data_IF_383496539984
#
_entry.id   IF_383496539984
#
_cell.length_a   1.000
_cell.length_b   1.000
_cell.length_c   1.000
_cell.angle_alpha   90.00
_cell.angle_beta   90.00
_cell.angle_gamma   90.00
#
_symmetry.space_group_name_H-M   'P 1'
#
loop_
_entity.id
_entity.type
_entity.pdbx_description
1 polymer ?
#
# COMPACT_ATOMS: atom_id res chain seq x y z
N UNK A 1 4.06 -13.64 -4.60
CA UNK A 1 3.89 -12.57 -4.76
C UNK A 1 4.88 -12.21 -5.40
N UNK A 2 4.67 -10.62 -5.99
CA UNK A 2 6.25 -10.24 -6.37
C UNK A 2 5.99 -8.47 -5.55
N UNK A 3 7.01 -8.68 -4.95
CA UNK A 3 7.28 -6.76 -3.72
C UNK A 3 8.56 -6.38 -5.11
N UNK A 4 7.52 -4.81 -5.31
CA UNK A 4 8.49 -3.86 -5.88
C UNK A 4 9.08 -2.76 -5.06
N UNK A 5 9.98 -3.30 -4.85
CA UNK A 5 11.02 -1.85 -4.20
C UNK A 5 11.32 -0.51 -4.89
N UNK A 6 11.63 0.48 -4.52
CA UNK A 6 11.80 1.37 -5.22
C UNK A 6 13.73 1.45 -5.64
N UNK A 7 14.35 1.44 -6.56
CA UNK A 7 15.90 1.53 -6.84
C UNK A 7 16.45 2.33 -5.97
N UNK A 8 16.26 3.63 -5.24
CA UNK A 8 17.04 4.10 -4.12
C UNK A 8 16.94 3.39 -2.80
N UNK A 9 16.26 2.28 -3.10
CA UNK A 9 15.95 0.97 -1.85
C UNK A 9 17.16 0.01 -1.79
N UNK A 10 17.94 0.24 -0.58
CA UNK A 10 19.62 -0.32 -0.47
C UNK A 10 18.99 -2.07 -0.49
N UNK A 11 20.16 -2.76 -0.10
CA UNK A 11 19.98 -3.88 -0.27
C UNK A 11 19.81 -4.44 1.06
N UNK A 12 19.86 -3.96 2.41
CA UNK A 12 20.13 -4.08 3.81
C UNK A 12 18.52 -3.46 3.76
N UNK A 13 18.03 -2.20 3.63
CA UNK A 13 16.98 -1.58 3.17
C UNK A 13 15.62 -3.09 3.26
N UNK A 14 16.02 -3.53 2.13
CA UNK A 14 15.22 -4.96 1.09
C UNK A 14 15.17 -5.80 2.50
N UNK A 15 16.29 -6.03 3.21
CA UNK A 15 16.54 -7.66 3.89
C UNK A 15 15.92 -6.98 5.20
N UNK A 16 15.67 -6.07 5.45
CA UNK A 16 14.94 -5.90 6.49
C UNK A 16 13.68 -5.54 6.46
N UNK A 17 13.30 -4.82 5.00
CA UNK A 17 12.31 -4.88 5.12
C UNK A 17 11.59 -6.27 4.36
N UNK A 18 12.00 -6.81 4.11
CA UNK A 18 11.30 -8.29 3.70
C UNK A 18 10.48 -9.11 4.39
N UNK A 19 11.25 -9.24 5.57
CA UNK A 19 10.45 -10.39 7.16
C UNK A 19 9.48 -9.77 7.78
N UNK A 20 9.37 -8.18 7.87
CA UNK A 20 8.60 -7.46 8.12
C UNK A 20 7.19 -7.65 7.06
N UNK A 21 7.22 -7.06 6.26
CA UNK A 21 5.76 -7.22 4.90
C UNK A 21 5.53 -9.12 4.91
N UNK A 22 6.38 -10.22 5.09
CA UNK A 22 6.13 -11.21 5.03
C UNK A 22 4.91 -11.77 6.34
N UNK A 23 5.69 -11.07 7.43
CA UNK A 23 4.82 -11.41 8.93
C UNK A 23 3.51 -10.48 8.69
N UNK A 24 3.34 -9.15 8.36
CA UNK A 24 2.49 -8.43 8.36
C UNK A 24 1.52 -8.95 7.51
N UNK A 25 1.63 -9.62 6.36
CA UNK A 25 0.70 -10.27 5.56
C UNK A 25 0.60 -11.55 5.78
N UNK A 26 1.16 -12.31 6.90
CA UNK A 26 1.31 -13.87 6.81
C UNK A 26 1.69 -14.61 6.00
N UNK A 27 2.36 -14.52 5.04
CA UNK A 27 2.84 -15.12 3.87
C UNK A 27 4.66 -15.90 3.93
N UNK A 28 4.95 -17.03 3.77
CA UNK A 28 5.70 -17.63 3.74
C UNK A 28 6.43 -17.38 2.79
N UNK A 29 8.18 -17.66 3.13
CA UNK A 29 9.31 -16.68 2.76
C UNK A 29 9.59 -17.40 0.95
N UNK A 30 9.00 -18.89 0.79
CA UNK A 30 9.09 -18.99 -0.56
C UNK A 30 8.79 -18.38 -1.26
N UNK A 31 7.66 -17.44 -1.47
CA UNK A 31 6.76 -17.32 -2.28
C UNK A 31 7.21 -15.70 -3.04
N UNK A 32 8.34 -15.04 -2.59
CA UNK A 32 8.62 -13.79 -3.07
C UNK A 32 9.33 -13.90 -3.60
N UNK A 33 8.95 -13.03 -4.95
CA UNK A 33 9.78 -12.57 -5.90
C UNK A 33 9.46 -10.90 -5.49
N UNK A 34 11.29 -10.32 -5.90
CA UNK A 34 11.83 -9.11 -5.83
C UNK A 34 11.93 -8.29 -7.54
N UNK A 35 11.49 -7.20 -7.53
CA UNK A 35 11.65 -6.64 -8.54
C UNK A 35 11.87 -5.10 -8.06
N UNK A 36 12.74 -4.70 -8.94
CA UNK A 36 12.93 -2.55 -9.00
C UNK A 36 11.81 -1.61 -9.69
N UNK A 37 10.92 -1.24 -9.22
CA UNK A 37 10.30 -0.01 -9.68
C UNK A 37 10.36 1.16 -8.99
N UNK A 38 10.47 2.16 -9.71
CA UNK A 38 10.05 3.64 -8.82
C UNK A 38 8.99 3.60 -8.56
N UNK A 39 8.67 3.98 -7.10
CA UNK A 39 7.28 3.86 -6.61
C UNK A 39 7.12 5.67 -6.10
N UNK A 40 6.07 6.12 -6.23
CA UNK A 40 6.04 7.26 -5.75
C UNK A 40 4.16 7.18 -4.84
N UNK A 41 4.51 7.75 -3.90
CA UNK A 41 3.22 7.93 -3.27
C UNK A 41 2.79 9.98 -2.95
N UNK A 42 1.79 10.22 -3.52
CA UNK A 42 1.68 12.52 -3.60
C UNK A 42 0.35 12.18 -3.01
N UNK A 43 0.49 12.85 -1.58
CA UNK A 43 -1.01 13.50 -1.21
C UNK A 43 -0.72 14.78 -1.44
N UNK A 44 -2.30 15.29 -1.75
CA UNK A 44 -2.36 16.85 -2.12
C UNK A 44 -3.47 17.15 -2.22
N UNK A 45 -4.05 17.89 -0.62
CA UNK A 45 -4.79 18.08 -0.14
C UNK A 45 -5.86 16.40 -0.47
N UNK A 46 -6.87 16.49 -0.96
CA UNK A 46 -7.80 14.82 -0.48
C UNK A 46 -7.72 13.89 -1.61
N UNK A 47 -6.83 14.56 -2.52
CA UNK A 47 -6.25 13.38 -3.76
C UNK A 47 -5.30 13.09 -3.53
N UNK A 48 -5.03 11.65 -3.72
CA UNK A 48 -3.86 10.64 -3.09
C UNK A 48 -3.52 9.72 -4.46
N UNK A 49 -2.42 10.03 -4.47
CA UNK A 49 -1.67 9.35 -5.98
C UNK A 49 -0.86 8.69 -5.83
N UNK A 50 -0.64 7.04 -6.26
CA UNK A 50 0.51 6.59 -5.73
C UNK A 50 0.31 5.63 -7.46
N UNK A 51 1.96 5.64 -7.71
CA UNK A 51 2.31 5.40 -9.08
C UNK A 51 3.42 4.35 -8.48
N UNK A 52 3.20 3.20 -9.75
CA UNK A 52 4.37 2.07 -9.96
C UNK A 52 5.17 2.20 -11.70
N UNK A 53 6.30 2.11 -11.56
CA UNK A 53 6.81 2.20 -12.36
C UNK A 53 6.33 3.63 -13.55
N UNK A 54 6.65 4.88 -12.54
CA UNK A 54 5.92 6.29 -13.40
C UNK A 54 4.50 6.33 -13.60
N UNK A 55 4.02 4.99 -13.10
CA UNK A 55 2.49 4.41 -13.12
C UNK A 55 2.31 3.92 -14.67
N UNK A 56 3.07 3.75 -15.32
CA UNK A 56 3.15 2.86 -16.37
C UNK A 56 2.93 1.27 -16.32
N UNK A 57 3.00 0.44 -14.96
CA UNK A 57 2.92 -0.70 -14.40
C UNK A 57 1.22 -0.55 -13.27
N UNK A 58 1.57 0.34 -12.21
CA UNK A 58 0.13 0.27 -11.85
C UNK A 58 -0.11 2.16 -11.21
N UNK A 59 -1.16 2.55 -11.63
CA UNK A 59 -1.75 3.45 -10.87
C UNK A 59 -3.10 3.62 -9.98
N UNK A 60 -3.06 4.30 -9.19
CA UNK A 60 -4.23 4.73 -8.42
C UNK A 60 -3.99 6.18 -8.39
N UNK A 61 -5.29 6.63 -8.28
CA UNK A 61 -5.38 8.32 -7.86
C UNK A 61 -7.15 7.71 -7.26
N UNK A 62 -7.03 8.74 -5.86
CA UNK A 62 -7.91 8.50 -4.92
C UNK A 62 -8.17 9.65 -4.62
N UNK A 63 -9.62 9.85 -4.80
CA UNK A 63 -10.07 11.17 -3.63
C UNK A 63 -10.96 10.80 -2.27
N UNK A 64 -10.95 11.53 -1.27
CA UNK A 64 -10.92 11.36 -0.25
C UNK A 64 -12.30 11.54 0.66
N UNK A 65 -12.93 10.63 0.84
CA UNK A 65 -14.26 10.55 1.03
C UNK A 65 -14.85 11.58 2.36
N UNK A 66 -15.73 12.84 2.04
CA UNK A 66 -16.34 13.12 3.04
C UNK A 66 -17.49 12.69 3.99
N UNK A 67 -16.95 12.70 5.68
CA UNK A 67 -17.89 12.68 6.23
C UNK A 67 -19.11 13.29 6.72
N UNK A 68 -20.50 13.39 6.86
CA UNK A 68 -21.59 14.27 7.32
C UNK A 68 -20.93 15.83 7.59
N UNK A 69 -19.83 15.99 7.85
CA UNK A 69 -19.10 17.56 8.54
C UNK A 69 -18.59 18.23 7.37
N UNK A 70 -18.54 17.15 5.92
CA UNK A 70 -17.64 17.53 5.09
C UNK A 70 -16.08 17.18 5.22
N UNK A 71 -15.48 16.82 6.50
CA UNK A 71 -13.84 16.62 6.68
C UNK A 71 -14.01 14.83 6.43
N UNK A 72 -12.45 14.53 6.44
CA UNK A 72 -12.02 13.32 5.99
C UNK A 72 -12.86 12.18 7.28
N UNK A 73 -13.55 10.81 6.21
CA UNK A 73 -13.27 10.25 7.57
C UNK A 73 -12.53 9.03 7.72
N UNK A 74 -12.29 8.89 8.99
CA UNK A 74 -11.41 7.60 9.02
C UNK A 74 -11.97 6.78 10.00
N UNK A 75 -11.83 5.14 9.64
CA UNK A 75 -12.19 4.62 10.25
C UNK A 75 -11.27 3.77 10.96
N UNK A 76 -11.73 3.32 12.57
CA UNK A 76 -10.59 3.10 13.78
C UNK A 76 -11.34 1.38 14.34
N UNK A 77 -10.17 1.08 15.29
CA UNK A 77 -10.21 0.57 15.97
C UNK A 77 -10.92 -0.99 15.03
N UNK A 78 -10.07 -1.38 13.96
CA UNK A 78 -9.53 -2.40 13.10
C UNK A 78 -8.82 -3.01 13.01
N UNK A 79 -8.23 -4.33 13.01
CA UNK A 79 -7.20 -5.02 13.23
C UNK A 79 -6.87 -4.85 11.61
N UNK A 80 -5.48 -4.65 11.60
CA UNK A 80 -4.79 -4.44 10.04
C UNK A 80 -3.58 -5.72 10.46
N UNK A 81 -4.13 -6.89 9.97
CA UNK A 81 -3.71 -8.19 9.78
C UNK A 81 -2.43 -8.26 10.98
N UNK A 82 -1.36 -8.83 10.85
CA UNK A 82 -0.36 -9.08 11.77
C UNK A 82 0.20 -7.84 12.66
N UNK A 83 0.05 -6.50 11.63
CA UNK A 83 0.47 -4.88 12.15
C UNK A 83 0.42 -4.75 13.67
N UNK A 84 1.36 -4.33 14.51
CA UNK A 84 1.33 -4.15 15.99
C UNK A 84 0.17 -2.54 16.18
N UNK A 85 0.41 -1.84 15.49
CA UNK A 85 0.13 -0.59 15.46
C UNK A 85 -1.03 0.09 14.07
N UNK A 86 -2.16 0.57 14.38
CA UNK A 86 -2.26 1.96 12.78
C UNK A 86 -3.09 2.68 13.50
N UNK A 87 -3.43 3.55 12.17
CA UNK A 87 -3.66 4.85 12.68
C UNK A 87 -4.93 5.07 12.29
N UNK A 88 -5.60 4.19 11.82
CA UNK A 88 -7.14 3.80 11.65
C UNK A 88 -6.55 4.01 9.76
N UNK A 89 -8.18 3.35 9.51
CA UNK A 89 -8.12 3.70 7.69
C UNK A 89 -8.73 4.98 7.09
N UNK A 90 -7.97 5.85 6.67
CA UNK A 90 -8.31 7.19 6.03
C UNK A 90 -9.47 6.71 5.04
N UNK A 91 -10.53 6.99 4.16
CA UNK A 91 -11.77 6.37 3.61
C UNK A 91 -11.27 7.47 2.06
N UNK A 92 -11.18 6.30 1.36
CA UNK A 92 -11.01 7.10 -0.11
C UNK A 92 -11.97 6.55 -1.03
N UNK A 93 -12.75 6.84 -2.29
CA UNK A 93 -13.20 6.29 -3.91
C UNK A 93 -11.91 6.70 -4.33
N UNK A 94 -11.60 5.49 -5.68
CA UNK A 94 -10.86 5.03 -6.39
C UNK A 94 -11.50 6.46 -7.63
N UNK A 95 -10.59 7.34 -8.43
CA UNK A 95 -11.00 7.84 -9.06
C UNK A 95 -10.55 7.21 -10.48
N UNK A 96 -9.45 6.28 -10.57
CA UNK A 96 -8.70 6.21 -11.38
C UNK A 96 -7.88 4.54 -10.23
N UNK A 97 -8.21 3.14 -10.96
CA UNK A 97 -7.09 1.98 -10.33
C UNK A 97 -7.09 1.22 -11.41
N UNK A 98 -6.15 1.24 -11.60
CA UNK A 98 -5.26 0.18 -12.50
C UNK A 98 -3.99 -0.49 -12.07
N UNK A 99 -4.11 -1.55 -12.68
CA UNK A 99 -2.70 -2.26 -12.98
C UNK A 99 -2.86 -3.43 -14.14
N UNK A 100 -1.42 -3.17 -14.71
CA UNK A 100 -0.79 -4.38 -15.73
C UNK A 100 0.32 -4.64 -15.64
N UNK A 101 0.52 -5.55 -14.32
CA UNK A 101 1.42 -6.54 -13.32
C UNK A 101 1.39 -7.76 -14.12
N UNK A 102 2.52 -8.58 -14.75
CA UNK A 102 2.68 -9.87 -14.75
C UNK A 102 1.57 -10.70 -15.19
N UNK A 103 0.94 -9.78 -16.37
CA UNK A 103 -0.21 -10.72 -16.99
C UNK A 103 -1.70 -10.07 -16.20
N UNK A 104 -1.90 -9.94 -14.92
CA UNK A 104 -2.98 -9.56 -14.50
C UNK A 104 -2.77 -7.77 -14.47
N UNK A 105 -4.26 -7.74 -15.31
CA UNK A 105 -4.38 -6.69 -15.70
C UNK A 105 -5.83 -6.13 -15.42
N UNK A 106 -5.88 -4.83 -14.75
CA UNK A 106 -7.57 -4.26 -14.66
C UNK A 106 -7.52 -3.21 -14.38
N UNK A 107 -8.95 -2.41 -15.11
CA UNK A 107 -8.96 -1.09 -14.53
C UNK A 107 -10.44 -0.64 -14.18
N UNK A 108 -10.18 0.39 -13.04
CA UNK A 108 -11.51 0.76 -11.92
C UNK A 108 -11.71 1.88 -12.04
N UNK A 109 -13.23 2.38 -11.51
CA UNK A 109 -13.26 3.74 -10.88
C UNK A 109 -14.40 3.35 -10.10
N UNK A 110 -14.44 3.89 -8.96
CA UNK A 110 -15.62 4.27 -8.23
C UNK A 110 -15.31 3.17 -7.20
N UNK A 111 -14.10 2.52 -6.56
CA UNK A 111 -14.10 1.32 -5.64
C UNK A 111 -13.60 2.37 -4.32
N UNK A 112 -14.50 1.75 -3.38
CA UNK A 112 -14.33 1.84 -1.99
C UNK A 112 -12.28 1.35 -1.27
N UNK A 113 -11.60 3.02 -1.22
CA UNK A 113 -10.18 2.43 -0.87
C UNK A 113 -9.76 3.06 0.35
N UNK A 114 -9.06 3.11 1.02
CA UNK A 114 -8.30 3.88 2.11
C UNK A 114 -6.96 4.04 1.63
N UNK A 115 -6.58 4.70 2.71
CA UNK A 115 -4.96 4.50 3.23
C UNK A 115 -4.81 4.05 3.94
N UNK A 116 -3.79 3.69 4.98
CA UNK A 116 -3.20 3.47 5.98
C UNK A 116 -2.13 3.76 6.34
N UNK A 117 -1.44 4.09 7.55
CA UNK A 117 -0.15 3.73 8.09
C UNK A 117 -0.31 2.74 9.38
N UNK A 118 0.89 2.23 9.03
CA UNK A 118 0.78 1.53 10.15
C UNK A 118 2.29 0.85 10.66
N UNK A 119 2.35 0.15 12.35
CA UNK A 119 4.00 -0.01 12.71
C UNK A 119 3.72 -1.53 12.68
N UNK A 120 4.16 -1.99 11.93
CA UNK A 120 4.93 -3.85 12.02
C UNK A 120 6.37 -3.10 12.33
N UNK A 121 6.72 -4.51 13.14
CA UNK A 121 7.63 -5.15 14.06
C UNK A 121 8.18 -6.72 13.42
N UNK A 122 9.56 -6.60 13.18
CA UNK A 122 10.04 -8.68 13.43
C UNK A 122 10.49 -8.45 15.20
N UNK A 123 9.29 -10.03 14.83
CA UNK A 123 9.46 -10.41 16.50
C UNK A 123 10.86 -11.47 15.88
N UNK A 124 11.67 -10.72 17.07
CA UNK A 124 12.74 -11.86 17.43
C UNK A 124 12.14 -13.24 17.90
N UNK A 125 12.01 -14.39 17.47
CA UNK A 125 11.58 -15.76 17.51
C UNK A 125 11.84 -15.75 19.16
N UNK A 126 11.21 -16.22 19.69
CA UNK A 126 11.11 -16.60 21.08
C UNK A 126 11.38 -18.11 21.51
#
# INVERSE_FOLDING_TARGET
MTVSFDPKTTQAQRDALAPIILKTYGLEWGELKVQEAPTEILQSGDIVEAKLADGKQAYLKLQREPGIDGKGVVLKNVKYFDAVQNDGFQMYKSIEHRADVQGHQFSYTDRNAFLITIVSQETSAK
#
